data_IF_775674737788
#
_entry.id   IF_775674737788
#
_cell.length_a   1.000
_cell.length_b   1.000
_cell.length_c   1.000
_cell.angle_alpha   90.00
_cell.angle_beta   90.00
_cell.angle_gamma   90.00
#
_symmetry.space_group_name_H-M   'P 1'
#
loop_
_entity.id
_entity.type
_entity.pdbx_description
1 polymer ?
#
# COMPACT_ATOMS: atom_id res chain seq x y z
N UNK A 1 -8.73 -15.92 13.49
CA UNK A 1 -8.91 -15.62 12.18
C UNK A 1 -8.09 -15.98 11.24
N UNK A 2 -7.47 -16.51 10.04
CA UNK A 2 -6.26 -17.06 9.34
C UNK A 2 -5.23 -16.06 9.48
N UNK A 3 -4.38 -16.50 9.56
CA UNK A 3 -2.83 -15.60 9.68
C UNK A 3 -2.49 -15.43 8.05
N UNK A 4 -2.28 -13.98 8.03
CA UNK A 4 -2.01 -13.78 6.06
C UNK A 4 -0.73 -14.44 6.25
N UNK A 5 -0.46 -14.27 4.78
CA UNK A 5 0.88 -14.96 4.22
C UNK A 5 2.14 -14.57 4.76
N UNK A 6 3.12 -15.23 5.25
CA UNK A 6 4.51 -14.87 5.24
C UNK A 6 4.94 -14.04 4.33
N UNK A 7 5.92 -12.96 4.62
CA UNK A 7 6.34 -12.11 3.55
C UNK A 7 7.57 -12.98 2.98
N UNK A 8 7.66 -12.12 1.48
CA UNK A 8 8.84 -12.39 0.81
C UNK A 8 9.91 -12.27 1.48
N UNK A 9 10.90 -13.05 1.90
CA UNK A 9 12.60 -13.59 2.02
C UNK A 9 12.91 -12.49 1.45
N UNK A 10 13.87 -11.35 1.87
CA UNK A 10 14.73 -10.19 1.34
C UNK A 10 15.97 -10.92 0.71
N UNK A 11 16.36 -10.26 -0.12
CA UNK A 11 17.24 -10.49 -1.16
C UNK A 11 18.78 -11.00 -0.54
N UNK A 12 19.34 -11.81 -0.56
CA UNK A 12 20.76 -11.84 -0.46
C UNK A 12 21.57 -10.93 -0.41
N UNK A 13 22.29 -10.77 0.65
CA UNK A 13 23.25 -9.50 0.33
C UNK A 13 24.33 -9.74 -0.50
N UNK A 14 24.91 -8.95 -0.94
CA UNK A 14 25.86 -8.93 -1.93
C UNK A 14 26.93 -9.54 -1.40
N UNK A 15 27.91 -10.35 -2.25
CA UNK A 15 29.26 -10.74 -1.66
C UNK A 15 30.07 -9.90 -0.94
N UNK A 16 31.02 -10.47 0.16
CA UNK A 16 32.28 -9.30 0.80
C UNK A 16 32.95 -8.88 -0.57
N UNK A 17 33.41 -7.71 -0.15
CA UNK A 17 34.81 -7.25 -1.04
C UNK A 17 35.73 -8.34 -1.07
N UNK A 18 36.60 -8.67 -1.62
CA UNK A 18 38.09 -9.41 -1.72
C UNK A 18 38.87 -8.77 -0.40
N UNK A 19 39.20 -9.19 -0.09
CA UNK A 19 40.31 -8.86 1.02
C UNK A 19 41.46 -8.13 0.15
N UNK A 20 42.27 -7.35 1.04
CA UNK A 20 43.69 -6.40 0.65
C UNK A 20 44.48 -7.37 0.00
N UNK A 21 45.25 -7.24 -0.59
CA UNK A 21 46.41 -7.72 -0.70
C UNK A 21 47.54 -7.84 0.25
N UNK A 22 48.23 -8.72 0.63
CA UNK A 22 49.10 -8.84 1.66
C UNK A 22 50.53 -7.75 0.91
N UNK A 23 50.80 -7.39 2.61
CA UNK A 23 52.21 -6.64 2.34
C UNK A 23 52.93 -7.28 1.73
N UNK A 24 54.25 -6.43 0.63
CA UNK A 24 55.29 -7.04 0.11
C UNK A 24 56.18 -7.63 1.64
N UNK A 25 56.91 -8.88 0.82
CA UNK A 25 57.66 -9.25 1.97
C UNK A 25 58.90 -8.31 2.46
N UNK A 26 59.63 -8.67 3.25
CA UNK A 26 60.95 -7.55 3.31
C UNK A 26 61.60 -7.92 2.54
N UNK A 27 62.70 -6.49 2.29
CA UNK A 27 63.39 -7.23 1.69
C UNK A 27 64.98 -8.36 2.21
N UNK A 28 65.41 -8.86 1.27
CA UNK A 28 66.38 -10.00 1.64
C UNK A 28 67.23 -9.78 2.64
N UNK A 29 67.93 -10.52 3.42
CA UNK A 29 69.50 -9.68 3.97
C UNK A 29 70.35 -9.16 3.54
N UNK A 30 71.43 -8.74 2.97
CA UNK A 30 72.42 -8.02 2.31
C UNK A 30 73.11 -8.69 3.01
N UNK A 31 73.73 -9.39 1.54
CA UNK A 31 75.16 -10.50 1.78
C UNK A 31 76.35 -9.22 2.71
N UNK A 32 77.04 -9.94 4.06
CA UNK A 32 77.83 -9.33 4.38
C UNK A 32 79.19 -8.85 4.10
N UNK A 33 79.48 -9.52 3.00
CA UNK A 33 80.38 -8.74 1.60
C UNK A 33 80.27 -9.10 0.43
N UNK A 34 79.31 -8.87 -0.28
CA UNK A 34 79.03 -9.13 -1.71
C UNK A 34 77.75 -8.31 -2.01
N UNK A 35 77.50 -8.92 -3.14
CA UNK A 35 75.98 -8.24 -3.75
C UNK A 35 74.86 -8.07 -2.70
N UNK A 36 74.12 -6.97 -2.49
CA UNK A 36 73.02 -7.06 -1.55
C UNK A 36 72.02 -8.59 -2.21
N UNK A 37 71.74 -8.53 -1.52
CA UNK A 37 70.66 -10.06 -1.11
C UNK A 37 69.50 -9.68 -2.06
N UNK A 38 68.81 -10.62 -2.59
CA UNK A 38 67.73 -10.60 -3.42
C UNK A 38 66.62 -10.03 -2.19
N UNK A 39 65.76 -8.84 -3.02
CA UNK A 39 64.52 -8.76 -2.53
C UNK A 39 63.87 -10.00 -2.18
N UNK A 40 63.15 -10.11 -0.82
CA UNK A 40 62.05 -10.31 -0.38
C UNK A 40 61.10 -11.20 -1.26
N UNK A 41 60.27 -12.36 -1.29
CA UNK A 41 59.20 -12.68 -2.10
C UNK A 41 58.03 -11.48 -1.83
N UNK A 42 57.27 -11.19 -2.90
CA UNK A 42 56.14 -10.78 -2.12
C UNK A 42 54.75 -11.50 -1.58
N UNK A 43 54.50 -10.75 -0.62
CA UNK A 43 53.62 -11.25 0.32
C UNK A 43 52.65 -12.12 -0.25
N UNK A 44 52.11 -12.91 0.35
CA UNK A 44 50.72 -13.65 -0.25
C UNK A 44 49.44 -12.28 -0.34
N UNK A 45 48.94 -12.98 -0.93
CA UNK A 45 47.29 -12.43 -1.63
C UNK A 45 46.57 -12.38 -0.61
N UNK A 46 45.81 -11.31 0.38
CA UNK A 46 45.08 -11.55 0.98
C UNK A 46 44.01 -12.02 1.04
N UNK A 47 43.76 -12.99 1.85
CA UNK A 47 41.83 -13.95 1.85
C UNK A 47 41.17 -13.17 1.34
N UNK A 48 40.19 -13.47 0.53
CA UNK A 48 38.87 -13.37 0.28
C UNK A 48 37.52 -12.61 1.73
N UNK A 49 37.62 -11.39 1.58
CA UNK A 49 36.65 -11.31 2.47
C UNK A 49 35.41 -12.19 2.63
N UNK A 50 34.85 -12.03 4.03
CA UNK A 50 33.66 -12.82 4.22
C UNK A 50 32.54 -12.42 3.62
N UNK A 51 31.25 -13.39 3.30
CA UNK A 51 30.36 -12.67 2.61
C UNK A 51 29.53 -12.20 2.87
N UNK A 52 28.76 -10.99 2.87
CA UNK A 52 28.02 -10.09 3.23
C UNK A 52 27.15 -10.49 3.88
N UNK A 53 26.44 -9.77 5.24
CA UNK A 53 25.27 -10.45 5.65
C UNK A 53 24.08 -10.73 5.15
N UNK A 54 23.12 -11.33 5.10
CA UNK A 54 22.03 -11.91 4.30
C UNK A 54 21.42 -10.65 4.17
N UNK A 55 20.25 -10.47 3.73
CA UNK A 55 19.47 -9.46 3.23
C UNK A 55 18.29 -9.74 4.58
N UNK A 56 18.19 -8.14 4.92
CA UNK A 56 16.53 -8.32 5.87
C UNK A 56 15.72 -9.22 5.21
N UNK A 57 15.02 -9.83 6.04
CA UNK A 57 13.87 -10.64 5.75
C UNK A 57 12.64 -9.51 5.46
N UNK A 58 11.93 -9.72 3.89
CA UNK A 58 10.48 -9.25 3.11
C UNK A 58 9.82 -8.78 5.19
N UNK A 59 8.75 -7.83 4.72
CA UNK A 59 7.45 -7.33 5.46
C UNK A 59 7.05 -8.29 5.61
N UNK A 60 6.90 -9.41 6.68
CA UNK A 60 5.68 -10.38 6.83
C UNK A 60 4.21 -10.05 6.76
N UNK A 61 3.91 -8.74 6.52
CA UNK A 61 2.67 -8.62 6.77
C UNK A 61 2.42 -7.24 5.59
N UNK A 62 1.31 -7.95 5.01
CA UNK A 62 0.56 -7.03 3.68
C UNK A 62 -0.37 -5.41 4.54
N UNK A 63 -0.06 -4.46 4.16
CA UNK A 63 -0.86 -3.20 4.28
C UNK A 63 -2.90 -4.00 4.69
N UNK A 64 -3.07 -3.72 5.23
CA UNK A 64 -4.80 -4.01 5.31
C UNK A 64 -5.15 -2.82 5.98
N UNK A 65 -6.23 -2.05 5.74
CA UNK A 65 -7.03 -1.26 6.19
C UNK A 65 -8.71 -1.68 5.88
N UNK A 66 -9.34 -1.62 7.11
CA UNK A 66 -11.19 -0.91 6.95
C UNK A 66 -11.19 -0.16 8.00
N UNK A 67 -12.09 0.56 6.83
CA UNK A 67 -12.90 2.00 7.27
C UNK A 67 -14.36 2.17 7.09
N UNK A 68 -14.88 2.47 8.11
CA UNK A 68 -16.20 2.89 7.77
C UNK A 68 -17.20 3.92 8.12
N UNK A 69 -17.84 4.30 7.87
CA UNK A 69 -19.07 6.14 7.87
C UNK A 69 -19.56 5.32 8.68
N UNK A 70 -19.91 5.30 10.35
CA UNK A 70 -20.58 5.24 11.17
C UNK A 70 -22.34 6.06 10.47
N UNK A 71 -23.31 5.18 10.67
CA UNK A 71 -24.64 5.83 11.03
C UNK A 71 -24.62 6.10 12.77
N UNK A 72 -25.02 7.18 13.21
CA UNK A 72 -26.01 8.44 12.78
C UNK A 72 -24.78 9.41 12.31
N UNK A 73 -24.29 9.63 11.66
CA UNK A 73 -23.52 10.60 11.07
C UNK A 73 -24.13 10.59 9.70
N UNK A 74 -25.57 11.59 9.07
CA UNK A 74 -25.92 11.66 8.08
C UNK A 74 -25.10 12.50 7.55
N UNK A 75 -24.85 12.14 5.92
CA UNK A 75 -24.49 12.47 4.89
C UNK A 75 -25.26 12.90 4.09
N UNK A 76 -25.69 14.35 3.34
CA UNK A 76 -26.10 14.33 2.26
C UNK A 76 -24.96 15.16 1.04
N UNK A 77 -25.27 14.07 0.23
CA UNK A 77 -23.70 14.07 -0.80
C UNK A 77 -24.75 15.25 -2.35
N UNK A 78 -23.78 16.21 -2.56
CA UNK A 78 -24.57 16.92 -3.76
C UNK A 78 -23.48 15.71 -5.13
N UNK A 79 -23.59 16.40 -6.26
CA UNK A 79 -23.00 15.39 -7.18
C UNK A 79 -21.29 16.01 -7.31
N UNK A 80 -20.45 15.21 -7.07
CA UNK A 80 -19.15 15.36 -6.91
C UNK A 80 -18.70 15.49 -5.68
N UNK A 81 -19.37 15.59 -4.52
CA UNK A 81 -18.88 15.38 -3.49
C UNK A 81 -18.66 14.20 -2.47
N UNK A 82 -17.53 14.22 -1.94
CA UNK A 82 -17.46 13.28 -1.16
C UNK A 82 -17.35 12.61 0.11
N UNK A 83 -17.69 11.07 0.22
CA UNK A 83 -18.11 10.69 1.56
C UNK A 83 -16.79 11.19 2.60
N UNK A 84 -17.12 11.88 3.67
CA UNK A 84 -15.98 11.92 4.32
C UNK A 84 -16.74 11.44 6.11
N UNK A 85 -15.95 11.63 6.72
CA UNK A 85 -16.14 10.61 8.17
C UNK A 85 -15.85 9.35 8.58
N UNK A 86 -14.91 9.01 7.81
CA UNK A 86 -14.23 7.07 7.59
C UNK A 86 -13.48 7.53 9.41
N UNK A 87 -13.92 6.10 9.83
CA UNK A 87 -13.06 5.61 11.22
C UNK A 87 -12.68 4.46 10.12
N UNK A 88 -10.98 4.28 10.95
CA UNK A 88 -10.09 3.45 11.06
C UNK A 88 -10.81 2.40 11.65
N UNK A 89 -11.16 1.12 11.52
CA UNK A 89 -11.92 0.05 12.26
C UNK A 89 -10.23 -0.94 12.62
N UNK A 90 -9.78 -1.65 10.92
CA UNK A 90 -8.76 -2.29 11.10
C UNK A 90 -7.82 -1.43 10.22
N UNK A 91 -6.16 -1.98 11.11
CA UNK A 91 -4.98 -1.51 9.96
C UNK A 91 -4.11 -1.21 10.25
N UNK A 92 -2.76 -0.62 9.18
CA UNK A 92 -1.55 0.11 9.75
C UNK A 92 -2.22 1.37 9.56
N UNK A 93 -2.15 2.04 10.23
CA UNK A 93 -1.97 3.43 9.91
C UNK A 93 -1.43 4.59 9.66
N UNK A 94 -0.16 3.58 9.29
CA UNK A 94 1.27 4.21 8.33
C UNK A 94 1.26 3.84 7.24
N UNK A 95 0.37 3.10 6.66
CA UNK A 95 0.43 2.62 5.28
C UNK A 95 -1.02 3.19 4.17
N UNK A 96 -1.92 2.92 5.17
CA UNK A 96 -3.13 3.38 4.68
C UNK A 96 -3.56 4.44 5.50
N UNK A 97 -4.00 5.96 4.95
CA UNK A 97 -4.48 7.06 5.69
C UNK A 97 -5.71 7.62 5.21
N UNK A 98 -6.55 7.91 5.65
CA UNK A 98 -7.64 9.16 5.42
C UNK A 98 -7.64 9.80 6.33
N UNK A 99 -7.74 11.24 5.22
CA UNK A 99 -7.90 12.41 5.82
C UNK A 99 -9.43 12.85 6.47
N UNK A 100 -9.69 14.10 6.58
CA UNK A 100 -11.33 14.67 7.31
C UNK A 100 -12.15 15.09 5.63
N UNK A 101 -11.02 14.80 4.70
CA UNK A 101 -11.73 15.52 3.35
C UNK A 101 -12.12 14.35 3.03
N UNK A 102 -11.88 12.73 3.36
CA UNK A 102 -12.58 11.23 2.93
C UNK A 102 -11.54 11.53 1.75
N UNK A 103 -10.22 12.11 1.75
CA UNK A 103 -8.93 11.42 1.14
C UNK A 103 -8.03 10.11 1.79
N UNK A 104 -8.05 8.64 0.90
CA UNK A 104 -7.24 8.20 1.54
C UNK A 104 -6.29 8.03 0.82
N UNK A 105 -5.24 7.78 1.29
CA UNK A 105 -3.63 7.74 0.81
C UNK A 105 -3.26 6.00 0.88
N UNK A 106 -2.45 5.84 -0.19
CA UNK A 106 -1.64 4.32 0.05
C UNK A 106 -0.15 4.78 -0.08
N UNK A 107 0.43 4.77 1.12
CA UNK A 107 1.67 4.66 0.88
C UNK A 107 2.95 3.84 0.45
N UNK A 108 2.86 3.05 0.03
CA UNK A 108 3.67 2.43 -0.13
C UNK A 108 2.94 1.76 -1.84
N UNK A 109 4.61 1.53 -3.17
CA UNK A 109 4.54 0.88 -4.30
C UNK A 109 3.11 -0.37 -4.08
N UNK A 110 2.48 -1.07 -4.79
CA UNK A 110 1.93 -2.13 -4.83
C UNK A 110 0.56 -2.64 -5.58
N UNK A 111 0.35 -3.76 -5.89
CA UNK A 111 -0.83 -4.11 -5.95
C UNK A 111 -1.82 -4.37 -5.02
N UNK A 112 -3.17 -3.58 -5.48
CA UNK A 112 -4.07 -3.29 -4.27
C UNK A 112 -5.47 -3.68 -4.35
N UNK A 113 -5.89 -4.34 -3.53
CA UNK A 113 -7.40 -4.61 -3.94
C UNK A 113 -8.35 -3.38 -2.98
N UNK A 114 -9.54 -2.91 -3.34
CA UNK A 114 -10.35 -2.03 -2.66
C UNK A 114 -11.71 -2.27 -3.28
N UNK A 115 -12.29 -2.03 -2.02
CA UNK A 115 -13.65 -2.92 -1.69
C UNK A 115 -14.65 -2.17 -1.20
N UNK A 116 -15.68 -1.62 -1.61
CA UNK A 116 -16.31 -0.43 -1.73
C UNK A 116 -17.80 -0.69 -1.21
N UNK A 117 -18.72 -0.64 0.11
CA UNK A 117 -20.18 -0.64 -0.06
C UNK A 117 -20.64 1.17 0.47
N UNK A 118 -21.61 1.42 0.03
CA UNK A 118 -22.69 2.47 0.20
C UNK A 118 -23.89 2.27 0.36
N UNK A 119 -24.28 2.68 1.69
CA UNK A 119 -25.89 1.86 1.95
C UNK A 119 -26.27 3.58 1.85
N UNK A 120 -27.36 3.35 1.01
CA UNK A 120 -28.36 5.14 0.39
C UNK A 120 -29.58 5.12 1.52
N UNK A 121 -29.48 6.17 1.54
CA UNK A 121 -30.62 6.57 2.85
C UNK A 121 -32.16 6.60 1.78
N UNK A 122 -32.98 5.74 2.46
CA UNK A 122 -34.21 5.30 1.85
C UNK A 122 -35.31 7.14 1.86
N UNK A 123 -35.48 7.34 0.47
CA UNK A 123 -36.63 8.83 0.92
C UNK A 123 -35.73 9.91 0.50
N UNK A 124 -34.02 9.43 0.41
CA UNK A 124 -33.26 10.69 0.47
C UNK A 124 -33.69 11.30 -1.10
N UNK A 125 -34.17 10.32 -2.05
CA UNK A 125 -33.82 11.16 -3.55
C UNK A 125 -35.13 10.82 -4.36
N UNK A 126 -35.71 10.71 -5.29
CA UNK A 126 -36.34 10.71 -6.25
C UNK A 126 -36.34 9.39 -6.79
N UNK A 127 -34.63 9.81 -7.26
CA UNK A 127 -33.83 8.50 -8.67
C UNK A 127 -33.93 7.06 -8.15
N UNK A 128 -33.50 6.53 -9.21
CA UNK A 128 -33.52 5.24 -8.94
C UNK A 128 -32.54 4.45 -9.49
N UNK A 129 -31.62 5.23 -10.11
CA UNK A 129 -29.98 5.11 -10.31
C UNK A 129 -29.36 5.92 -9.72
N UNK A 130 -27.90 5.20 -9.02
CA UNK A 130 -27.27 6.02 -8.44
C UNK A 130 -25.76 5.36 -8.79
N UNK A 131 -25.46 6.88 -8.87
CA UNK A 131 -23.55 6.51 -9.34
C UNK A 131 -22.64 7.12 -8.13
N UNK A 132 -21.59 6.30 -7.72
CA UNK A 132 -20.40 6.96 -6.93
C UNK A 132 -19.75 6.13 -7.59
N UNK A 133 -18.35 6.72 -7.19
CA UNK A 133 -17.04 6.13 -7.99
C UNK A 133 -16.00 6.05 -6.61
N UNK A 134 -14.99 5.62 -7.30
CA UNK A 134 -13.27 5.36 -6.80
C UNK A 134 -12.61 6.23 -7.37
N UNK A 135 -12.87 7.44 -6.79
CA UNK A 135 -12.41 8.46 -8.04
C UNK A 135 -10.46 8.64 -7.26
N UNK A 136 -10.16 8.36 -8.68
CA UNK A 136 -8.55 8.56 -8.71
C UNK A 136 -8.36 9.81 -9.33
N UNK A 137 -7.88 11.02 -8.67
CA UNK A 137 -6.75 12.32 -9.87
C UNK A 137 -6.30 12.49 -10.96
N UNK A 138 -5.71 11.37 -10.72
CA UNK A 138 -4.29 11.08 -11.79
C UNK A 138 -5.16 9.83 -12.79
N UNK A 139 -5.53 8.58 -12.19
CA UNK A 139 -5.90 7.65 -13.13
C UNK A 139 -7.37 7.58 -13.26
N UNK A 140 -8.41 8.46 -12.93
CA UNK A 140 -9.78 8.57 -13.37
C UNK A 140 -10.38 8.30 -12.68
N UNK A 141 -11.85 7.43 -12.72
CA UNK A 141 -12.67 7.16 -11.56
C UNK A 141 -13.22 5.69 -12.04
N UNK A 142 -13.61 5.08 -10.98
CA UNK A 142 -14.46 3.48 -11.26
C UNK A 142 -15.48 3.62 -10.39
N UNK A 143 -16.46 3.21 -11.27
CA UNK A 143 -18.09 3.30 -10.97
C UNK A 143 -18.47 2.44 -10.14
N UNK A 144 -19.13 3.05 -9.11
CA UNK A 144 -19.73 2.25 -8.25
C UNK A 144 -21.27 2.20 -8.64
N UNK A 145 -21.64 1.94 -9.46
CA UNK A 145 -23.19 2.01 -10.11
C UNK A 145 -24.43 1.37 -9.61
N UNK A 146 -25.27 1.34 -9.16
CA UNK A 146 -26.62 0.47 -8.80
C UNK A 146 -27.98 1.32 -8.86
N UNK A 147 -29.11 0.13 -8.78
CA UNK A 147 -30.25 0.55 -8.89
C UNK A 147 -30.99 -0.06 -8.20
N UNK A 148 -31.85 0.92 -7.76
CA UNK A 148 -33.41 0.69 -6.51
C UNK A 148 -34.25 -0.15 -7.48
N UNK A 149 -35.28 -0.54 -6.67
CA UNK A 149 -36.38 -1.25 -7.13
C UNK A 149 -37.03 -0.47 -7.41
N UNK A 150 -37.31 1.10 -6.78
CA UNK A 150 -38.24 1.87 -6.55
C UNK A 150 -37.40 3.39 -6.25
N UNK A 151 -38.32 4.16 -6.76
CA UNK A 151 -37.48 5.47 -6.80
C UNK A 151 -37.45 5.91 -4.86
N UNK A 152 -36.34 6.73 -4.57
CA UNK A 152 -35.73 6.76 -3.43
C UNK A 152 -36.05 5.65 -2.51
N UNK A 153 -35.83 4.15 -2.74
CA UNK A 153 -36.31 3.41 -1.93
C UNK A 153 -34.83 3.11 -1.41
N UNK A 154 -33.86 3.56 -1.31
CA UNK A 154 -32.28 3.08 -1.05
C UNK A 154 -31.77 2.00 -1.72
N UNK A 155 -30.97 1.38 -0.74
CA UNK A 155 -30.48 -0.06 -1.18
C UNK A 155 -28.85 0.29 -1.15
N UNK A 156 -27.64 -1.01 -1.25
CA UNK A 156 -26.60 -0.72 -1.40
C UNK A 156 -25.72 -0.96 -2.58
N UNK A 157 -24.93 0.04 -2.76
CA UNK A 157 -24.14 0.33 -3.54
C UNK A 157 -22.65 -0.43 -3.74
N UNK A 158 -22.08 -1.21 -4.46
CA UNK A 158 -20.56 -1.56 -4.32
C UNK A 158 -20.19 -1.87 -5.02
N UNK A 159 -18.95 -2.01 -5.06
CA UNK A 159 -18.24 -2.12 -6.07
C UNK A 159 -16.51 -2.33 -5.69
N UNK A 160 -15.45 -2.33 -6.57
CA UNK A 160 -13.88 -3.09 -6.02
C UNK A 160 -13.52 -2.34 -7.41
N UNK A 161 -11.64 -1.72 -6.73
CA UNK A 161 -10.41 -1.37 -7.53
C UNK A 161 -9.75 -2.62 -7.50
N UNK A 162 -9.12 -3.11 -8.80
CA UNK A 162 -7.98 -4.06 -8.37
C UNK A 162 -6.77 -3.49 -9.53
N UNK A 163 -5.71 -3.21 -9.18
CA UNK A 163 -4.58 -2.52 -9.98
C UNK A 163 -3.07 -2.16 -9.43
N UNK A 164 -2.23 -1.67 -9.98
CA UNK A 164 -1.26 -1.02 -8.93
C UNK A 164 -1.53 0.31 -8.69
N UNK A 165 -1.01 0.77 -7.96
CA UNK A 165 -0.74 2.16 -6.91
C UNK A 165 0.38 2.38 -6.27
N UNK A 166 1.20 3.61 -7.08
CA UNK A 166 1.93 3.90 -6.47
C UNK A 166 2.19 4.88 -5.06
N UNK A 167 2.92 4.66 -4.65
CA UNK A 167 3.27 5.05 -3.30
C UNK A 167 2.73 6.51 -3.59
N UNK A 168 1.73 7.38 -2.55
CA UNK A 168 1.09 8.71 -2.78
C UNK A 168 0.13 8.57 -3.30
N UNK A 169 -0.27 7.53 -3.89
CA UNK A 169 -1.78 7.77 -4.70
C UNK A 169 -2.92 8.44 -3.82
N UNK A 170 -3.84 9.11 -3.86
CA UNK A 170 -4.89 9.17 -3.22
C UNK A 170 -6.27 8.83 -4.22
N UNK A 171 -7.24 8.95 -3.17
CA UNK A 171 -8.65 8.11 -3.85
C UNK A 171 -9.78 8.75 -2.86
N UNK A 172 -10.59 8.89 -3.23
CA UNK A 172 -12.04 9.53 -2.95
C UNK A 172 -13.15 9.00 -3.00
N UNK A 173 -14.34 8.95 -2.26
CA UNK A 173 -15.62 7.86 -2.86
C UNK A 173 -16.60 9.12 -2.89
N UNK A 174 -16.90 9.07 -4.34
CA UNK A 174 -17.95 10.42 -4.36
C UNK A 174 -19.07 9.93 -5.30
N UNK A 175 -20.12 10.89 -5.00
CA UNK A 175 -21.42 10.97 -4.92
C UNK A 175 -21.20 11.10 -6.76
N UNK A 176 -21.45 10.92 -7.86
CA UNK A 176 -21.69 11.23 -9.23
C UNK A 176 -23.21 11.03 -9.82
N UNK A 177 -24.11 10.60 -8.77
CA UNK A 177 -25.47 10.66 -9.75
C UNK A 177 -26.05 12.09 -9.74
N UNK A 178 -27.34 11.65 -10.35
CA UNK A 178 -27.73 13.00 -11.13
C UNK A 178 -28.34 14.50 -10.26
N UNK A 179 -28.95 14.31 -8.97
CA UNK A 179 -29.08 14.78 -7.84
C UNK A 179 -28.36 14.47 -6.52
N UNK A 180 -28.51 15.32 -5.33
CA UNK A 180 -28.03 15.26 -3.79
C UNK A 180 -28.56 13.78 -3.48
N UNK A 181 -28.11 12.96 -3.27
CA UNK A 181 -28.07 11.93 -2.63
C UNK A 181 -27.97 11.33 -0.69
N UNK A 182 -28.96 11.20 -0.10
CA UNK A 182 -28.06 10.88 1.49
C UNK A 182 -27.75 9.82 1.58
N UNK A 183 -26.57 9.20 2.30
CA UNK A 183 -26.16 7.99 2.33
C UNK A 183 -26.81 7.48 4.18
N UNK A 184 -26.91 6.23 4.40
CA UNK A 184 -27.81 5.56 5.66
C UNK A 184 -27.35 6.73 6.92
N UNK A 185 -27.79 6.72 7.32
CA UNK A 185 -28.06 7.82 8.69
C UNK A 185 -28.86 6.85 10.28
N UNK A 186 -28.34 5.74 9.70
CA UNK A 186 -29.20 5.12 11.23
C UNK A 186 -29.73 5.16 12.05
N UNK A 187 -31.18 4.85 11.81
CA UNK A 187 -32.05 4.19 12.87
C UNK A 187 -31.58 2.98 13.73
N UNK A 188 -30.42 2.35 12.87
CA UNK A 188 -30.25 0.88 13.30
C UNK A 188 -28.30 1.12 13.71
N UNK A 189 -28.35 0.24 13.99
CA UNK A 189 -26.92 0.15 14.34
C UNK A 189 -26.09 -0.96 13.02
N UNK A 190 -26.31 0.30 12.28
CA UNK A 190 -25.53 -0.16 10.67
C UNK A 190 -24.28 1.12 10.40
N UNK A 191 -23.89 0.75 9.08
CA UNK A 191 -22.97 1.61 8.22
C UNK A 191 -23.44 2.08 7.49
N UNK A 192 -22.80 3.74 7.73
CA UNK A 192 -23.78 3.91 5.85
C UNK A 192 -22.39 3.77 5.00
N UNK A 193 -21.07 3.21 5.20
CA UNK A 193 -20.34 2.93 3.98
C UNK A 193 -18.93 1.89 4.34
N UNK A 194 -18.33 1.52 3.71
CA UNK A 194 -17.16 0.73 4.19
C UNK A 194 -16.11 0.29 2.62
N UNK A 195 -15.10 0.72 3.48
CA UNK A 195 -13.55 0.14 2.35
C UNK A 195 -13.23 -0.35 3.08
N UNK A 196 -12.73 -1.83 2.05
CA UNK A 196 -11.78 -2.54 2.52
C UNK A 196 -10.99 -2.66 1.65
N UNK A 197 -8.99 -1.94 1.97
CA UNK A 197 -8.52 -1.94 1.09
C UNK A 197 -7.00 -2.69 1.47
N UNK A 198 -6.31 -3.62 0.57
CA UNK A 198 -5.13 -4.52 1.10
C UNK A 198 -4.27 -4.82 0.06
N UNK A 199 -3.10 -4.76 0.09
CA UNK A 199 -2.08 -4.65 -0.91
C UNK A 199 -1.80 -6.38 -1.24
N UNK A 200 -1.83 -6.69 -2.21
CA UNK A 200 -1.65 -8.03 -2.57
C UNK A 200 -0.85 -8.81 -2.89
N UNK A 201 0.32 -7.65 -3.61
CA UNK A 201 1.66 -7.73 -3.66
C UNK A 201 2.66 -6.30 -4.21
N UNK A 202 3.44 -6.36 -3.60
CA UNK A 202 4.80 -5.14 -3.80
C UNK A 202 4.89 -4.75 -5.28
N UNK A 203 4.87 -5.64 -5.82
CA UNK A 203 5.15 -5.70 -7.71
C UNK A 203 4.41 -6.13 -8.25
N UNK A 204 3.88 -5.91 -9.62
CA UNK A 204 3.36 -6.30 -10.66
C UNK A 204 4.68 -7.54 -11.03
N UNK A 205 3.81 -8.60 -10.66
CA UNK A 205 4.81 -10.25 -11.40
C UNK A 205 4.68 -9.97 -12.58
N UNK A 206 5.59 -10.05 -13.61
CA UNK A 206 6.24 -10.36 -15.18
C UNK A 206 6.00 -12.09 -15.31
#
# INVERSE_FOLDING_TARGET
GATGPTGNTGVTGEIGLTGATGPTGNTGATGSIGPTGVTGPTGATGVTGPTGPTGATGNSSQPVANFLVNAPSPQTLNNGDAITGWQTIIGNSSSITVDANGTFTVQENGVYYISVSVALQPGSSSINQYSFAILFPILGGKDLAGLTTEPGGGGVLSGYFAGFLFGGTTFTINNFSSTTVGIRNGQSAGTAATLTIFRIADTVMT
#
